data_IF_610913738676
#
_entry.id   IF_610913738676
#
_cell.length_a   1.000
_cell.length_b   1.000
_cell.length_c   1.000
_cell.angle_alpha   90.00
_cell.angle_beta   90.00
_cell.angle_gamma   90.00
#
_symmetry.space_group_name_H-M   'P 1'
#
loop_
_entity.id
_entity.type
_entity.pdbx_description
1 polymer ?
#
# COMPACT_ATOMS: atom_id res chain seq x y z
N UNK A 1 6.25 -18.39 -1.67
CA UNK A 1 6.84 -17.02 -1.48
C UNK A 1 6.78 -16.25 -2.78
N UNK A 2 7.47 -16.32 -3.86
CA UNK A 2 7.18 -15.75 -5.20
C UNK A 2 5.24 -15.42 -5.55
N UNK A 3 4.82 -16.44 -5.58
CA UNK A 3 3.64 -16.22 -6.47
C UNK A 3 2.70 -15.22 -5.03
N UNK A 4 2.80 -15.86 -3.83
CA UNK A 4 2.52 -14.94 -2.71
C UNK A 4 2.43 -13.01 -2.55
N UNK A 5 3.88 -12.71 -2.67
CA UNK A 5 3.80 -11.49 -3.26
C UNK A 5 3.42 -10.90 -4.32
N UNK A 6 3.24 -11.88 -5.62
CA UNK A 6 2.27 -11.04 -6.73
C UNK A 6 1.06 -11.44 -6.31
N UNK A 7 0.36 -12.40 -5.59
CA UNK A 7 -1.02 -12.42 -5.58
C UNK A 7 -1.25 -11.37 -4.54
N UNK A 8 -0.01 -10.86 -3.92
CA UNK A 8 -0.84 -9.34 -2.45
C UNK A 8 -0.68 -8.12 -3.52
N UNK A 9 0.62 -7.64 -4.20
CA UNK A 9 0.56 -6.86 -5.46
C UNK A 9 -0.75 -6.48 -6.38
N UNK A 10 -1.15 -7.85 -6.53
CA UNK A 10 -2.20 -7.96 -7.60
C UNK A 10 -3.71 -7.63 -6.62
N UNK A 11 -4.02 -8.35 -5.70
CA UNK A 11 -5.10 -7.76 -4.86
C UNK A 11 -5.20 -6.42 -4.72
N UNK A 12 -3.74 -5.67 -4.16
CA UNK A 12 -3.88 -4.41 -4.04
C UNK A 12 -4.01 -3.61 -5.18
N UNK A 13 -3.85 -4.00 -6.23
CA UNK A 13 -4.32 -3.33 -7.29
C UNK A 13 -5.60 -3.07 -7.93
N UNK A 14 -6.27 -4.81 -7.64
CA UNK A 14 -7.63 -4.45 -7.67
C UNK A 14 -8.95 -3.84 -6.79
N UNK A 15 -8.18 -3.59 -5.46
CA UNK A 15 -8.39 -2.58 -4.40
C UNK A 15 -8.43 -1.35 -4.67
N UNK A 16 -7.33 -0.51 -5.44
CA UNK A 16 -7.31 0.36 -6.44
C UNK A 16 -8.91 1.08 -7.85
N UNK A 17 -9.25 -0.57 -7.93
CA UNK A 17 -10.31 -0.33 -8.96
C UNK A 17 -11.42 -0.55 -8.37
N UNK A 18 -11.75 -1.17 -7.43
CA UNK A 18 -12.74 -0.78 -6.78
C UNK A 18 -13.53 0.46 -6.05
N UNK A 19 -12.34 1.16 -5.77
CA UNK A 19 -12.73 2.63 -5.06
C UNK A 19 -13.14 3.68 -5.70
N UNK A 20 -11.58 3.09 -7.01
CA UNK A 20 -12.60 3.92 -8.65
C UNK A 20 -14.08 4.03 -8.93
N UNK A 21 -14.43 2.84 -8.54
CA UNK A 21 -15.77 2.33 -9.06
C UNK A 21 -17.12 2.74 -7.57
N UNK A 22 -16.24 2.96 -6.74
CA UNK A 22 -17.35 3.10 -5.26
C UNK A 22 -16.91 5.05 -5.70
N UNK A 23 -16.04 5.52 -6.12
CA UNK A 23 -16.42 7.27 -6.03
C UNK A 23 -16.98 7.90 -7.60
N UNK A 24 -17.30 6.64 -8.37
CA UNK A 24 -18.09 6.93 -9.72
C UNK A 24 -19.63 6.47 -9.15
N UNK A 25 -20.04 5.67 -8.41
CA UNK A 25 -21.16 5.42 -7.16
C UNK A 25 -21.17 6.64 -6.24
N UNK A 26 -20.57 7.25 -5.98
CA UNK A 26 -20.49 8.36 -4.90
C UNK A 26 -21.38 9.65 -5.89
N UNK A 27 -21.08 9.98 -7.08
CA UNK A 27 -21.20 11.16 -7.97
C UNK A 27 -23.05 11.16 -7.99
N UNK A 28 -22.78 9.57 -8.92
CA UNK A 28 -24.00 9.13 -8.92
C UNK A 28 -25.19 9.19 -7.82
N UNK A 29 -24.83 8.88 -6.43
CA UNK A 29 -26.10 9.03 -5.50
C UNK A 29 -26.39 9.98 -4.87
N UNK A 30 -25.08 11.31 -5.31
CA UNK A 30 -25.10 12.81 -4.70
C UNK A 30 -26.39 13.48 -5.67
N UNK A 31 -25.99 12.95 -6.91
CA UNK A 31 -26.76 13.49 -7.88
C UNK A 31 -28.71 12.84 -8.00
N UNK A 32 -29.20 11.90 -7.45
CA UNK A 32 -29.57 10.76 -7.03
C UNK A 32 -30.42 12.02 -5.90
N UNK A 33 -29.66 11.99 -4.82
CA UNK A 33 -29.93 12.63 -3.44
C UNK A 33 -30.79 13.63 -3.42
N UNK A 34 -30.25 15.03 -4.42
CA UNK A 34 -31.28 15.79 -4.45
C UNK A 34 -31.47 16.57 -3.17
N UNK A 35 -32.92 17.42 -3.01
CA UNK A 35 -32.53 18.55 -2.11
C UNK A 35 -33.25 17.50 -0.49
N UNK A 36 -33.49 15.87 -0.98
CA UNK A 36 -33.43 15.19 0.66
C UNK A 36 -32.51 14.73 1.29
N UNK A 37 -32.39 15.77 2.38
CA UNK A 37 -31.62 15.93 3.55
C UNK A 37 -30.77 14.41 4.05
N UNK A 38 -32.18 13.76 4.44
CA UNK A 38 -31.47 12.74 4.74
C UNK A 38 -30.74 11.69 4.10
N UNK A 39 -31.19 11.74 2.27
CA UNK A 39 -30.36 11.03 1.63
C UNK A 39 -28.76 11.99 1.06
N UNK A 40 -28.87 12.92 1.61
CA UNK A 40 -27.60 13.62 1.43
C UNK A 40 -27.05 13.42 2.74
N UNK A 41 -26.92 13.20 3.94
CA UNK A 41 -26.46 12.90 5.05
C UNK A 41 -25.68 11.46 4.48
N UNK A 42 -26.35 10.15 4.43
CA UNK A 42 -26.33 9.45 3.68
C UNK A 42 -25.11 8.87 2.39
N UNK A 43 -25.22 10.47 1.71
CA UNK A 43 -24.22 10.20 0.74
C UNK A 43 -23.30 10.63 1.35
N UNK A 44 -22.85 11.81 2.44
CA UNK A 44 -21.96 12.42 3.06
C UNK A 44 -21.15 11.80 3.71
N UNK A 45 -21.48 10.42 4.80
CA UNK A 45 -21.22 9.45 5.25
C UNK A 45 -20.48 8.12 4.12
N UNK A 46 -21.20 7.88 3.43
CA UNK A 46 -20.35 6.82 1.87
C UNK A 46 -19.57 8.22 1.58
N UNK A 47 -19.09 9.05 1.20
CA UNK A 47 -17.81 9.99 0.75
C UNK A 47 -17.26 9.67 1.64
N UNK A 48 -17.17 10.44 2.75
CA UNK A 48 -15.83 9.98 4.37
C UNK A 48 -15.57 9.20 4.13
N UNK A 49 -16.52 7.89 4.52
CA UNK A 49 -15.64 6.33 4.74
C UNK A 49 -14.68 5.77 3.02
N UNK A 50 -14.89 6.38 1.96
CA UNK A 50 -14.05 6.79 0.39
C UNK A 50 -12.87 7.29 0.67
N UNK A 51 -13.11 8.33 1.06
CA UNK A 51 -11.93 9.84 0.85
C UNK A 51 -11.10 8.84 2.15
N UNK A 52 -11.37 8.48 3.27
CA UNK A 52 -10.73 8.03 3.93
C UNK A 52 -9.54 6.77 3.30
N UNK A 53 -10.42 5.91 3.04
CA UNK A 53 -10.09 4.56 2.22
C UNK A 53 -8.48 4.80 1.05
N UNK A 54 -9.21 6.13 0.39
CA UNK A 54 -8.54 6.95 -0.75
C UNK A 54 -7.12 7.11 -0.21
N UNK A 55 -7.63 7.98 0.86
CA UNK A 55 -6.21 8.48 1.17
C UNK A 55 -5.17 7.66 1.33
N UNK A 56 -5.52 6.32 2.67
CA UNK A 56 -4.44 5.66 2.81
C UNK A 56 -3.96 4.34 2.04
N UNK A 57 -4.73 3.79 0.75
CA UNK A 57 -4.26 3.86 0.22
C UNK A 57 -3.49 4.10 -1.14
N UNK A 58 -4.14 5.17 -1.41
CA UNK A 58 -2.83 6.63 -1.63
C UNK A 58 -1.15 6.43 -1.22
N UNK A 59 -1.29 6.60 0.23
CA UNK A 59 -0.40 7.15 1.17
C UNK A 59 0.79 6.02 1.11
N UNK A 60 -0.23 4.52 1.79
CA UNK A 60 0.58 3.43 2.16
C UNK A 60 0.59 1.77 1.40
N UNK A 61 -0.26 2.67 0.21
CA UNK A 61 -0.26 1.01 -0.80
C UNK A 61 0.90 1.28 -1.63
N UNK A 62 1.12 2.45 -2.29
CA UNK A 62 2.52 2.47 -3.20
C UNK A 62 4.32 1.59 -2.42
N UNK A 63 3.70 2.12 -1.03
CA UNK A 63 5.50 1.86 -0.36
C UNK A 63 5.46 0.30 0.09
N UNK A 64 3.75 0.16 0.55
CA UNK A 64 4.16 -1.40 0.56
C UNK A 64 3.87 -2.30 -0.21
N UNK A 65 3.98 -2.34 -1.60
CA UNK A 65 3.92 -2.74 -2.81
C UNK A 65 5.87 -2.78 -3.13
N UNK A 66 5.96 -1.87 -3.13
CA UNK A 66 7.69 -1.25 -3.30
C UNK A 66 8.85 -1.98 -2.08
N UNK A 67 8.23 -2.23 -0.77
CA UNK A 67 8.41 -2.87 0.04
C UNK A 67 8.39 -4.54 -0.40
N UNK A 68 7.07 -5.04 -1.07
CA UNK A 68 7.41 -6.44 -1.32
C UNK A 68 8.02 -6.83 -2.40
N UNK A 69 8.29 -5.85 -3.71
CA UNK A 69 8.82 -6.33 -4.86
C UNK A 69 10.42 -6.39 -3.99
N UNK A 70 10.51 -5.07 -3.29
CA UNK A 70 12.38 -5.15 -2.89
C UNK A 70 12.26 -6.48 -1.74
N UNK A 71 11.70 -7.06 -1.08
CA UNK A 71 11.79 -8.28 -0.46
C UNK A 71 11.88 -9.75 -1.14
N UNK A 72 10.98 -9.63 -2.31
CA UNK A 72 11.41 -10.56 -3.39
C UNK A 72 12.45 -10.62 -3.98
N UNK A 73 12.97 -9.48 -4.32
CA UNK A 73 14.69 -9.32 -4.78
C UNK A 73 15.58 -9.88 -4.17
N UNK A 74 15.42 -9.33 -2.46
CA UNK A 74 16.40 -9.68 -1.81
C UNK A 74 16.62 -11.17 -1.39
N UNK A 75 14.90 -12.17 -1.22
CA UNK A 75 15.13 -13.72 -1.22
C UNK A 75 15.64 -14.24 -2.47
N UNK A 76 15.61 -13.74 -3.90
CA UNK A 76 15.69 -13.71 -5.29
C UNK A 76 17.73 -14.08 -5.39
N UNK A 77 17.96 -12.58 -5.33
CA UNK A 77 19.37 -12.19 -4.92
C UNK A 77 20.03 -13.31 -3.75
N UNK A 78 19.76 -13.80 -2.42
CA UNK A 78 20.07 -14.55 -1.39
C UNK A 78 20.19 -16.14 -1.85
N UNK A 79 19.33 -16.68 -2.90
CA UNK A 79 19.25 -17.80 -3.23
C UNK A 79 20.32 -18.09 -4.49
N UNK A 80 20.09 -16.68 -5.00
CA UNK A 80 21.32 -16.88 -6.10
C UNK A 80 22.49 -17.43 -5.69
N UNK A 81 22.84 -16.67 -4.93
CA UNK A 81 24.32 -16.38 -4.12
C UNK A 81 24.57 -18.08 -3.37
N UNK A 82 23.46 -18.55 -2.74
CA UNK A 82 23.95 -19.79 -2.13
C UNK A 82 24.05 -20.76 -3.15
N UNK A 83 23.24 -20.81 -4.34
CA UNK A 83 23.44 -21.89 -5.24
C UNK A 83 24.91 -21.70 -6.02
N UNK A 84 25.39 -20.37 -6.12
CA UNK A 84 26.77 -20.94 -6.89
C UNK A 84 28.25 -20.79 -5.90
N UNK A 85 27.28 -20.69 -4.43
CA UNK A 85 29.21 -20.48 -3.45
C UNK A 85 29.66 -21.18 -3.07
N UNK A 86 29.80 -22.88 -3.57
CA UNK A 86 30.70 -23.89 -3.38
C UNK A 86 31.76 -23.93 -4.41
N UNK A 87 31.30 -22.80 -5.72
CA UNK A 87 32.10 -23.20 -6.74
C UNK A 87 33.46 -21.98 -6.56
N UNK A 88 34.64 -23.08 -7.17
CA UNK A 88 35.99 -22.73 -6.77
C UNK A 88 36.58 -21.76 -8.63
N UNK A 89 35.55 -21.90 -9.38
CA UNK A 89 36.36 -20.69 -10.92
C UNK A 89 35.88 -19.41 -10.23
N UNK A 90 36.89 -18.48 -10.80
CA UNK A 90 36.76 -17.44 -10.35
C UNK A 90 35.27 -16.96 -11.56
N UNK A 91 34.83 -17.27 -12.73
CA UNK A 91 33.33 -16.71 -12.90
C UNK A 91 32.35 -16.81 -11.46
N UNK A 92 32.47 -18.44 -11.16
CA UNK A 92 31.46 -18.68 -10.04
C UNK A 92 31.46 -18.11 -8.73
N UNK A 93 32.58 -17.31 -8.59
CA UNK A 93 32.94 -16.35 -7.57
C UNK A 93 32.30 -14.76 -8.06
N UNK A 94 32.57 -14.35 -8.86
CA UNK A 94 31.93 -12.99 -9.77
C UNK A 94 30.34 -13.41 -9.65
N UNK A 95 29.61 -14.01 -9.74
CA UNK A 95 28.17 -14.62 -9.90
C UNK A 95 27.84 -14.41 -8.42
N UNK A 96 28.10 -15.29 -7.73
CA UNK A 96 28.03 -15.22 -6.19
C UNK A 96 28.02 -14.05 -5.60
N UNK A 97 29.13 -13.29 -5.65
CA UNK A 97 29.19 -11.68 -5.55
C UNK A 97 28.18 -10.83 -5.95
N UNK A 98 28.03 -11.07 -6.96
CA UNK A 98 26.79 -10.46 -7.67
C UNK A 98 25.59 -10.40 -7.45
N UNK A 99 25.19 -11.64 -6.82
CA UNK A 99 23.73 -12.13 -6.15
C UNK A 99 24.14 -11.12 -4.61
N UNK A 100 25.21 -11.72 -4.14
CA UNK A 100 24.80 -10.94 -2.86
C UNK A 100 25.07 -9.60 -2.75
N UNK A 101 25.79 -8.89 -3.77
CA UNK A 101 25.41 -7.46 -4.13
C UNK A 101 24.21 -6.98 -4.07
N UNK A 102 23.25 -7.96 -5.45
CA UNK A 102 21.87 -7.30 -5.20
C UNK A 102 21.24 -7.70 -4.25
N UNK A 103 21.27 -9.08 -3.21
CA UNK A 103 20.42 -9.24 -2.42
C UNK A 103 20.25 -8.16 -1.15
N UNK A 104 21.79 -7.48 -0.56
CA UNK A 104 22.30 -6.31 0.06
C UNK A 104 21.01 -5.33 -0.15
N UNK A 105 21.47 -5.27 -1.69
CA UNK A 105 20.51 -3.88 -2.00
C UNK A 105 19.23 -3.61 -2.15
N UNK A 106 18.51 -4.77 -2.41
CA UNK A 106 17.35 -4.94 -2.41
C UNK A 106 16.20 -5.13 -0.53
N UNK A 107 17.09 -5.91 0.40
CA UNK A 107 17.18 -5.55 1.97
C UNK A 107 17.35 -4.42 2.21
N UNK A 108 18.26 -3.42 1.70
CA UNK A 108 18.21 -1.99 2.24
C UNK A 108 16.64 -1.29 1.55
N UNK A 109 16.67 -1.66 0.36
CA UNK A 109 14.92 -0.55 -0.36
C UNK A 109 14.25 -1.56 0.23
N UNK A 110 14.19 -2.41 0.80
CA UNK A 110 13.15 -3.13 1.38
C UNK A 110 13.04 -2.51 3.00
N UNK A 111 14.05 -2.49 3.53
CA UNK A 111 13.77 -1.75 4.84
C UNK A 111 13.28 -0.44 5.07
N UNK A 112 13.75 0.44 3.84
CA UNK A 112 13.72 1.90 3.63
C UNK A 112 12.17 1.60 3.30
N UNK A 113 11.27 0.99 2.50
CA UNK A 113 9.90 1.21 1.66
C UNK A 113 8.92 0.58 3.38
N UNK A 114 9.50 -0.44 4.05
CA UNK A 114 8.87 -0.81 5.16
C UNK A 114 9.32 0.77 5.98
N UNK A 115 9.98 1.13 6.33
CA UNK A 115 9.83 2.25 7.17
C UNK A 115 8.58 3.33 7.13
N UNK A 116 8.80 3.61 5.27
CA UNK A 116 8.28 4.85 4.88
C UNK A 116 6.73 4.08 5.08
N UNK A 117 6.28 3.01 4.95
CA UNK A 117 5.07 2.14 5.28
C UNK A 117 4.56 2.37 6.51
N UNK A 118 5.55 1.58 7.51
CA UNK A 118 5.02 2.02 9.11
C UNK A 118 4.90 3.21 9.23
N UNK A 119 6.13 4.30 8.75
CA UNK A 119 5.53 5.91 9.32
C UNK A 119 4.72 6.25 8.76
N UNK A 120 3.74 6.29 7.50
CA UNK A 120 2.78 6.27 6.84
C UNK A 120 1.63 5.62 7.88
N UNK A 121 1.33 4.34 8.17
CA UNK A 121 0.58 3.81 8.77
C UNK A 121 0.04 4.18 10.37
N UNK A 122 1.42 4.92 10.81
CA UNK A 122 1.33 5.24 11.91
C UNK A 122 1.47 6.99 12.35
N UNK A 123 1.21 8.09 10.59
CA UNK A 123 1.51 9.36 10.98
C UNK A 123 0.24 9.66 10.67
N UNK A 124 -0.16 8.84 9.70
CA UNK A 124 -1.48 9.10 9.22
C UNK A 124 -2.35 9.40 10.39
N UNK A 125 -2.68 10.96 10.59
CA UNK A 125 -3.63 11.00 11.70
C UNK A 125 -5.06 10.31 11.35
N UNK A 126 -5.36 9.61 12.19
CA UNK A 126 -6.37 9.36 12.45
C UNK A 126 -7.38 10.22 12.81
N UNK A 127 -7.62 11.41 12.04
CA UNK A 127 -8.63 12.19 11.96
C UNK A 127 -9.89 11.47 12.36
N UNK A 128 -9.92 11.27 13.64
CA UNK A 128 -11.19 10.51 13.95
C UNK A 128 -12.68 11.65 14.07
N UNK A 129 -13.69 11.59 12.46
CA UNK A 129 -14.58 12.01 12.12
C UNK A 129 -15.38 12.71 13.53
N UNK A 130 -15.18 12.04 14.67
CA UNK A 130 -15.69 12.41 16.31
C UNK A 130 -15.34 13.52 16.53
N UNK A 131 -14.23 14.19 16.18
CA UNK A 131 -13.97 15.53 16.84
C UNK A 131 -14.35 16.57 16.18
N UNK A 132 -14.93 16.16 14.50
CA UNK A 132 -15.91 17.00 13.99
C UNK A 132 -17.07 17.03 13.95
N UNK A 133 -18.02 15.56 14.27
CA UNK A 133 -19.23 15.21 15.13
C UNK A 133 -19.43 16.50 16.31
N UNK A 134 -18.53 15.65 17.16
CA UNK A 134 -18.26 16.71 19.05
C UNK A 134 -17.91 18.04 18.11
N UNK A 135 -17.47 19.26 17.40
CA UNK A 135 -17.00 20.62 17.27
C UNK A 135 -18.45 20.60 16.41
N UNK A 136 -19.57 20.15 15.50
CA UNK A 136 -20.57 20.60 15.02
C UNK A 136 -21.56 20.15 16.65
N UNK A 137 -21.76 19.10 17.23
CA UNK A 137 -22.72 19.07 18.72
C UNK A 137 -22.18 20.13 19.72
N UNK A 138 -21.00 20.48 19.46
CA UNK A 138 -20.54 21.69 20.77
C UNK A 138 -21.08 23.38 19.90
N UNK A 139 -21.27 23.68 18.52
CA UNK A 139 -21.59 24.51 18.28
C UNK A 139 -22.88 25.02 18.20
N UNK A 140 -24.11 23.83 18.45
CA UNK A 140 -25.31 24.06 18.35
C UNK A 140 -25.77 24.84 19.80
#
# INVERSE_FOLDING_TARGET
MVISVGLYVWYRQQETVRLDRDVDLAKKLRAVAAEDPVRGAAVDEFETAIYERLFYVSTVGPRARGAAWALLGAVLGASGSLWVADGSAIVQKSVHYGFAALAIGFTLTFLVFLALTIYAATSLPRISFEDSYQAEADAD
#
